data_IF_601436184070
#
_entry.id   IF_601436184070
#
_cell.length_a   1.000
_cell.length_b   1.000
_cell.length_c   1.000
_cell.angle_alpha   90.00
_cell.angle_beta   90.00
_cell.angle_gamma   90.00
#
_symmetry.space_group_name_H-M   'P 1'
#
loop_
_entity.id
_entity.type
_entity.pdbx_description
1 polymer ?
#
# COMPACT_ATOMS: atom_id res chain seq x y z
N UNK A 1 20.10 -12.08 11.37
CA UNK A 1 18.81 -11.86 10.94
C UNK A 1 18.58 -12.85 9.36
N UNK A 2 18.07 -13.56 8.80
CA UNK A 2 17.85 -14.63 8.32
C UNK A 2 17.93 -13.65 7.02
N UNK A 3 18.76 -13.99 5.80
CA UNK A 3 18.88 -13.21 4.55
C UNK A 3 17.24 -13.85 3.71
N UNK A 4 16.50 -12.61 3.28
CA UNK A 4 15.57 -13.01 2.36
C UNK A 4 15.91 -14.00 0.93
N UNK A 5 15.99 -15.44 0.77
CA UNK A 5 15.94 -15.98 -0.81
C UNK A 5 15.22 -15.41 -1.84
N UNK A 6 15.70 -14.79 -2.85
CA UNK A 6 14.91 -14.77 -3.98
C UNK A 6 14.43 -15.88 -4.45
N UNK A 7 14.97 -16.96 -4.38
CA UNK A 7 14.20 -17.95 -4.99
C UNK A 7 12.70 -18.62 -4.43
N UNK A 8 13.04 -18.29 -2.87
CA UNK A 8 12.08 -18.71 -1.72
C UNK A 8 10.67 -17.61 -2.09
N UNK A 9 10.96 -16.09 -2.65
CA UNK A 9 10.05 -15.66 -3.16
C UNK A 9 9.32 -15.54 -4.39
N UNK A 10 10.30 -16.04 -4.93
CA UNK A 10 9.76 -16.06 -6.59
C UNK A 10 8.53 -17.47 -6.69
N UNK A 11 8.85 -18.47 -5.82
CA UNK A 11 7.94 -19.85 -5.64
C UNK A 11 6.58 -19.16 -5.02
N UNK A 12 6.75 -18.61 -4.01
CA UNK A 12 5.70 -17.73 -3.58
C UNK A 12 4.68 -17.12 -4.06
N UNK A 13 5.64 -16.20 -5.22
CA UNK A 13 4.33 -15.19 -5.53
C UNK A 13 3.78 -16.40 -7.07
N UNK A 14 4.60 -17.34 -7.32
CA UNK A 14 4.41 -18.16 -8.59
C UNK A 14 2.54 -18.58 -7.85
N UNK A 15 2.72 -19.04 -6.49
CA UNK A 15 1.89 -19.52 -5.71
C UNK A 15 0.35 -18.64 -5.38
N UNK A 16 1.12 -17.55 -5.26
CA UNK A 16 0.07 -16.19 -4.81
C UNK A 16 -0.70 -16.27 -6.15
N UNK A 17 0.31 -15.86 -7.30
CA UNK A 17 -0.20 -16.27 -9.04
C UNK A 17 -1.68 -17.03 -9.59
N UNK A 18 -1.28 -18.21 -9.35
CA UNK A 18 -2.07 -19.26 -9.52
C UNK A 18 -2.74 -19.33 -8.84
N UNK A 19 -2.90 -19.25 -7.36
CA UNK A 19 -4.27 -18.69 -6.73
C UNK A 19 -5.05 -17.68 -7.12
N UNK A 20 -4.70 -16.42 -7.62
CA UNK A 20 -5.04 -15.17 -8.00
C UNK A 20 -5.89 -15.49 -9.49
N UNK A 21 -5.38 -16.28 -10.25
CA UNK A 21 -5.82 -16.42 -11.57
C UNK A 21 -6.75 -17.39 -11.11
N UNK A 22 -7.16 -18.24 -10.65
CA UNK A 22 -8.32 -19.37 -9.67
C UNK A 22 -9.31 -18.49 -9.70
N UNK A 23 -9.22 -17.46 -8.89
CA UNK A 23 -10.63 -16.76 -8.43
C UNK A 23 -10.66 -15.16 -9.41
N UNK A 24 -9.95 -15.18 -10.59
CA UNK A 24 -10.17 -14.00 -11.61
C UNK A 24 -9.44 -13.02 -10.78
N UNK A 25 -8.74 -13.07 -10.11
CA UNK A 25 -7.29 -11.82 -9.88
C UNK A 25 -6.38 -11.59 -10.48
N UNK A 26 -6.38 -11.96 -11.69
CA UNK A 26 -4.48 -12.25 -12.61
C UNK A 26 -4.53 -10.49 -13.10
N UNK A 27 -5.50 -9.84 -12.93
CA UNK A 27 -5.36 -8.31 -13.74
C UNK A 27 -4.85 -7.34 -11.78
N UNK A 28 -5.23 -8.21 -10.67
CA UNK A 28 -5.01 -6.80 -9.63
C UNK A 28 -3.46 -7.03 -9.38
N UNK A 29 -3.10 -5.35 -9.68
CA UNK A 29 -1.61 -5.33 -8.94
C UNK A 29 -1.09 -5.73 -7.59
N UNK A 30 0.03 -6.04 -7.77
CA UNK A 30 0.13 -6.44 -5.98
C UNK A 30 1.54 -5.55 -5.12
N UNK A 31 1.25 -4.70 -4.35
CA UNK A 31 2.03 -4.17 -3.85
C UNK A 31 2.75 -4.99 -2.83
N UNK A 32 3.98 -5.31 -3.22
CA UNK A 32 5.36 -6.61 -2.07
C UNK A 32 5.43 -5.38 -0.88
N UNK A 33 4.82 -5.71 0.19
CA UNK A 33 5.25 -5.01 1.46
C UNK A 33 6.35 -5.32 2.19
N UNK A 34 7.39 -4.84 2.40
CA UNK A 34 8.70 -4.99 3.01
C UNK A 34 8.71 -4.79 4.42
N UNK A 35 7.44 -4.59 4.98
CA UNK A 35 7.84 -3.74 6.40
C UNK A 35 8.25 -4.70 7.26
N UNK A 36 9.30 -4.62 8.32
CA UNK A 36 9.66 -5.36 8.94
C UNK A 36 10.75 -6.68 8.91
N UNK A 37 11.07 -6.12 7.39
CA UNK A 37 12.41 -7.34 6.74
C UNK A 37 13.23 -6.05 6.43
N UNK A 38 15.01 -6.22 5.87
CA UNK A 38 15.59 -6.01 5.57
C UNK A 38 15.31 -5.50 4.52
N UNK A 39 16.75 -4.49 3.36
CA UNK A 39 16.83 -4.15 2.16
C UNK A 39 16.66 -5.51 1.30
N UNK A 40 17.02 -6.71 1.62
CA UNK A 40 17.23 -8.08 1.18
C UNK A 40 15.89 -8.35 0.73
N UNK A 41 14.53 -7.86 1.09
CA UNK A 41 13.46 -8.57 1.07
C UNK A 41 12.93 -7.46 -0.22
N UNK A 42 13.06 -6.47 -0.20
CA UNK A 42 12.93 -5.25 -1.54
C UNK A 42 13.95 -5.55 -2.55
N UNK A 43 15.12 -5.86 -2.32
CA UNK A 43 16.09 -6.43 -3.43
C UNK A 43 15.85 -7.94 -4.17
N UNK A 44 15.14 -9.09 -2.97
CA UNK A 44 14.36 -10.24 -3.26
C UNK A 44 13.55 -9.94 -4.37
N UNK A 45 12.29 -8.95 -4.11
CA UNK A 45 11.00 -8.39 -4.87
C UNK A 45 11.19 -8.21 -5.96
N UNK A 46 12.53 -7.14 -6.25
CA UNK A 46 12.76 -6.48 -7.50
C UNK A 46 13.31 -7.78 -8.63
N UNK A 47 14.18 -8.69 -8.20
CA UNK A 47 14.94 -9.51 -8.91
C UNK A 47 13.51 -10.58 -9.07
N UNK A 48 12.36 -10.44 -8.44
CA UNK A 48 11.16 -11.38 -8.75
C UNK A 48 10.37 -10.48 -10.07
N UNK A 49 10.63 -9.36 -9.97
CA UNK A 49 9.83 -8.69 -10.70
C UNK A 49 8.95 -8.07 -10.40
N UNK A 50 8.50 -7.85 -8.89
CA UNK A 50 7.90 -6.78 -8.44
C UNK A 50 8.82 -5.61 -8.25
N UNK A 51 7.97 -4.42 -8.81
CA UNK A 51 8.59 -2.92 -8.96
C UNK A 51 7.80 -2.15 -8.13
N UNK A 52 6.88 -2.50 -7.63
CA UNK A 52 6.24 -1.63 -6.45
C UNK A 52 6.29 -2.31 -5.16
N UNK A 53 6.54 -1.27 -4.27
CA UNK A 53 7.06 -2.37 -3.39
C UNK A 53 6.28 -1.13 -1.88
N UNK A 54 5.70 -1.45 -0.64
CA UNK A 54 5.24 -0.91 -0.09
C UNK A 54 5.52 -1.20 1.98
N UNK A 55 5.86 0.32 2.01
CA UNK A 55 6.36 0.62 3.50
C UNK A 55 5.46 1.38 4.29
N UNK A 56 5.21 0.86 5.86
CA UNK A 56 4.56 1.04 6.73
C UNK A 56 5.56 2.26 7.86
N UNK A 57 6.98 2.49 7.42
CA UNK A 57 7.55 2.98 8.62
C UNK A 57 8.70 4.07 7.74
N UNK A 58 8.25 5.32 8.06
CA UNK A 58 9.18 6.21 7.46
C UNK A 58 10.85 6.35 7.17
N UNK A 59 11.57 5.77 8.25
CA UNK A 59 12.96 5.31 8.65
C UNK A 59 13.50 3.78 7.42
N UNK A 60 12.51 2.93 7.80
CA UNK A 60 12.59 1.66 7.10
C UNK A 60 12.65 2.02 5.53
N UNK A 61 11.19 3.04 4.92
CA UNK A 61 11.35 3.01 3.52
C UNK A 61 12.58 4.46 3.02
N UNK A 62 12.73 5.26 3.67
CA UNK A 62 14.40 6.21 3.38
C UNK A 62 15.28 5.31 3.34
N UNK A 63 15.89 4.17 4.82
CA UNK A 63 17.11 3.46 4.41
C UNK A 63 17.05 2.68 3.24
N UNK A 64 16.00 1.70 3.38
CA UNK A 64 15.63 0.99 1.90
C UNK A 64 16.13 1.58 0.51
N UNK A 65 15.33 2.86 0.63
CA UNK A 65 15.52 3.28 -1.22
C UNK A 65 16.96 3.61 -1.24
N UNK A 66 17.55 4.64 -0.17
CA UNK A 66 18.56 5.08 -0.09
C UNK A 66 19.75 3.46 -0.41
N UNK A 67 19.21 2.39 0.32
CA UNK A 67 20.12 1.38 -0.25
C UNK A 67 20.33 0.68 -1.15
N UNK A 68 19.56 0.36 -2.26
CA UNK A 68 19.00 0.10 -3.49
C UNK A 68 19.37 1.14 -4.56
N UNK A 69 19.65 2.18 -4.28
CA UNK A 69 19.99 3.54 -5.30
C UNK A 69 21.74 3.31 -5.27
N UNK A 70 22.30 3.40 -3.67
CA UNK A 70 23.67 2.63 -3.28
C UNK A 70 24.15 1.70 -4.33
N UNK A 71 23.17 0.53 -4.28
CA UNK A 71 23.75 -1.07 -4.89
C UNK A 71 23.81 -0.26 -6.68
N UNK A 72 23.16 0.58 -7.12
CA UNK A 72 23.57 0.68 -8.42
C UNK A 72 22.00 0.66 -9.33
N UNK A 73 20.95 0.24 -8.31
CA UNK A 73 19.88 0.81 -9.12
C UNK A 73 19.12 2.21 -9.47
N UNK A 74 19.60 2.74 -10.86
CA UNK A 74 19.26 3.96 -11.61
C UNK A 74 17.51 4.38 -11.24
N UNK A 75 17.54 5.51 -10.92
CA UNK A 75 16.23 6.31 -10.52
C UNK A 75 14.99 5.62 -11.32
N UNK A 76 15.83 5.72 -12.72
CA UNK A 76 14.25 5.08 -13.81
C UNK A 76 14.00 4.02 -13.70
N UNK A 77 14.48 2.65 -13.20
CA UNK A 77 14.48 1.69 -12.77
C UNK A 77 14.31 1.00 -11.29
N UNK A 78 14.53 2.23 -10.98
CA UNK A 78 14.04 1.72 -8.97
C UNK A 78 12.47 1.92 -8.68
N UNK A 79 12.34 0.98 -7.91
CA UNK A 79 11.42 0.90 -7.88
C UNK A 79 9.63 1.63 -6.82
N UNK A 80 8.66 1.78 -7.43
CA UNK A 80 7.94 2.57 -7.08
C UNK A 80 7.44 2.29 -5.26
N UNK A 81 7.93 3.14 -4.52
CA UNK A 81 7.62 2.82 -2.78
C UNK A 81 6.00 3.51 -2.82
N UNK A 82 4.97 2.95 -2.44
CA UNK A 82 4.15 3.22 -2.06
C UNK A 82 4.27 3.23 -0.17
N UNK A 83 4.08 4.42 0.10
CA UNK A 83 3.68 4.34 1.40
C UNK A 83 2.15 4.22 2.18
N UNK A 84 2.61 2.69 3.18
CA UNK A 84 0.82 2.10 3.24
C UNK A 84 0.88 2.33 4.70
N UNK A 85 1.19 3.27 5.86
CA UNK A 85 1.21 3.15 6.95
C UNK A 85 0.83 4.18 7.56
N UNK A 86 0.08 4.54 8.85
CA UNK A 86 0.16 5.99 9.41
C UNK A 86 0.79 6.57 9.29
N UNK A 87 0.87 7.83 8.64
CA UNK A 87 1.56 9.04 8.22
C UNK A 87 1.81 10.26 9.00
N UNK A 88 2.87 10.42 10.27
CA UNK A 88 2.69 11.52 10.78
C UNK A 88 3.09 12.45 9.84
N UNK A 89 2.63 14.22 9.97
CA UNK A 89 2.98 15.09 9.07
C UNK A 89 4.15 15.50 8.68
N UNK A 90 5.09 15.31 10.03
CA UNK A 90 6.21 16.41 9.65
C UNK A 90 7.47 15.06 8.93
N UNK A 91 7.05 13.86 8.82
CA UNK A 91 7.75 12.73 8.26
C UNK A 91 7.56 13.17 6.30
N UNK A 92 6.76 14.21 5.84
CA UNK A 92 6.48 14.45 4.79
C UNK A 92 7.88 14.48 4.19
N UNK A 93 8.33 15.85 4.48
CA UNK A 93 9.37 16.48 3.54
C UNK A 93 10.51 15.39 3.03
N UNK A 94 10.67 14.26 4.36
CA UNK A 94 12.17 13.51 4.64
C UNK A 94 11.50 12.43 3.66
N UNK A 95 10.39 12.40 3.22
CA UNK A 95 10.33 10.74 2.77
C UNK A 95 9.31 11.24 1.18
N UNK A 96 9.47 12.98 0.68
CA UNK A 96 9.01 13.01 -0.69
C UNK A 96 9.68 12.85 -1.76
N UNK A 97 11.36 12.74 -1.81
CA UNK A 97 12.22 12.14 -2.36
C UNK A 97 12.29 10.77 -2.84
N UNK A 98 11.22 9.87 -2.31
CA UNK A 98 11.69 8.27 -2.28
C UNK A 98 10.08 7.91 -2.36
N UNK A 99 8.91 8.29 -2.15
CA UNK A 99 7.61 8.09 -2.53
C UNK A 99 7.07 8.06 -3.65
N UNK A 100 6.33 7.26 -4.57
CA UNK A 100 5.83 7.28 -5.56
C UNK A 100 4.05 8.01 -5.04
N UNK A 101 3.93 6.90 -4.58
CA UNK A 101 2.17 6.75 -4.26
C UNK A 101 2.05 6.99 -2.20
N UNK A 102 0.71 7.80 -2.39
CA UNK A 102 1.07 8.11 -0.86
C UNK A 102 -0.86 7.59 -0.66
N UNK A 103 -0.67 6.49 -0.10
CA UNK A 103 -1.73 5.37 0.18
C UNK A 103 -2.77 5.66 1.42
N UNK A 104 -2.06 6.61 2.54
CA UNK A 104 -2.92 6.17 3.87
C UNK A 104 -3.50 8.14 3.89
N UNK A 105 -4.07 8.94 2.96
CA UNK A 105 -4.12 10.47 3.48
C UNK A 105 -5.33 10.51 3.45
N UNK A 106 -5.81 10.73 5.00
CA UNK A 106 -6.76 10.10 6.02
C UNK A 106 -7.74 12.13 6.59
N UNK A 107 -6.53 12.91 5.42
CA UNK A 107 -7.06 14.39 6.24
C UNK A 107 -6.71 15.33 5.43
N UNK A 108 -7.34 16.83 5.51
CA UNK A 108 -6.53 17.87 4.11
C UNK A 108 -5.57 18.03 5.02
N UNK A 109 -5.29 18.11 6.05
CA UNK A 109 -3.87 18.45 6.89
C UNK A 109 -2.59 18.07 6.31
N UNK A 110 -2.68 17.06 6.34
CA UNK A 110 -1.80 16.35 5.73
C UNK A 110 -1.72 15.52 4.19
N UNK A 111 -2.83 15.94 3.39
CA UNK A 111 -2.65 16.09 1.91
C UNK A 111 -1.90 17.92 1.57
N UNK A 112 -2.50 18.82 2.23
CA UNK A 112 -1.54 20.12 2.41
C UNK A 112 0.10 20.30 2.14
N UNK A 113 0.66 19.30 3.69
CA UNK A 113 1.94 19.13 3.51
C UNK A 113 2.73 17.71 2.31
N UNK A 114 2.39 17.16 2.37
CA UNK A 114 2.26 16.05 0.80
C UNK A 114 2.34 17.26 -0.80
N UNK A 115 1.72 18.06 -0.95
CA UNK A 115 1.49 19.04 -1.61
C UNK A 115 2.77 19.84 -1.73
N UNK A 116 3.01 20.77 -0.55
CA UNK A 116 3.71 21.63 -0.48
C UNK A 116 5.25 20.51 -0.54
N UNK A 117 5.45 19.55 -0.44
CA UNK A 117 6.92 19.02 -0.46
C UNK A 117 7.35 17.86 -2.00
N UNK A 118 5.72 17.34 -2.38
CA UNK A 118 5.66 16.92 -3.25
C UNK A 118 4.96 17.08 -4.23
N UNK A 119 4.61 18.32 -5.30
CA UNK A 119 3.33 18.58 -5.66
C UNK A 119 2.91 17.74 -6.78
N UNK A 120 1.98 17.35 -7.73
CA UNK A 120 1.48 16.23 -8.50
C UNK A 120 1.60 15.13 -7.74
N UNK A 121 1.96 15.22 -6.28
CA UNK A 121 1.77 13.68 -6.16
C UNK A 121 0.63 12.27 -6.45
N UNK A 122 0.70 11.21 -6.51
CA UNK A 122 -0.38 10.19 -6.77
C UNK A 122 -0.43 10.03 -5.39
N UNK A 123 -1.99 10.22 -5.06
CA UNK A 123 -2.24 10.30 -3.51
C UNK A 123 -3.86 9.03 -3.58
N UNK A 124 -3.79 7.87 -2.56
CA UNK A 124 -5.05 7.19 -2.41
C UNK A 124 -5.88 7.74 -1.06
N UNK A 125 -7.21 8.30 -0.96
CA UNK A 125 -7.75 8.53 0.16
C UNK A 125 -7.80 6.94 1.33
N UNK A 126 -7.07 7.16 2.21
CA UNK A 126 -7.78 6.05 3.19
C UNK A 126 -9.39 6.10 3.75
N UNK A 127 -9.75 5.10 3.67
CA UNK A 127 -11.00 5.25 4.66
C UNK A 127 -11.15 4.33 5.65
N UNK A 128 -11.77 4.46 6.80
CA UNK A 128 -12.27 3.55 7.80
C UNK A 128 -13.37 3.28 7.48
N UNK A 129 -13.80 2.34 6.50
CA UNK A 129 -15.25 1.65 6.68
C UNK A 129 -15.85 0.26 7.24
N UNK A 130 -15.22 0.52 8.27
CA UNK A 130 -15.08 -0.82 9.62
C UNK A 130 -15.91 -0.06 10.49
N UNK A 131 -16.24 1.20 10.98
CA UNK A 131 -16.58 1.74 11.68
C UNK A 131 -16.12 1.96 13.34
N UNK A 132 -14.53 1.38 13.02
CA UNK A 132 -13.71 1.17 14.11
C UNK A 132 -13.08 2.51 14.24
N UNK A 133 -13.55 3.20 15.84
CA UNK A 133 -12.28 4.24 16.23
C UNK A 133 -10.78 4.29 16.18
N UNK A 134 -10.46 3.07 16.23
CA UNK A 134 -9.14 2.73 16.54
C UNK A 134 -8.16 2.82 15.23
N UNK A 135 -8.89 2.89 14.17
CA UNK A 135 -8.66 2.61 12.16
C UNK A 135 -8.40 4.10 12.24
N UNK A 136 -6.79 4.24 11.16
CA UNK A 136 -7.14 5.19 10.80
C UNK A 136 -7.79 5.12 9.16
N UNK A 137 -7.86 6.29 9.04
CA UNK A 137 -8.68 6.73 7.70
C UNK A 137 -9.78 7.97 7.95
N UNK A 138 -9.94 8.42 6.94
CA UNK A 138 -11.57 9.25 7.16
C UNK A 138 -12.74 8.87 7.03
N UNK A 139 -13.82 9.26 7.34
CA UNK A 139 -15.20 8.67 7.86
C UNK A 139 -15.84 8.52 6.07
N UNK A 140 -16.82 7.48 5.76
CA UNK A 140 -16.81 7.57 4.34
C UNK A 140 -17.75 8.82 3.73
N UNK A 141 -18.89 9.08 5.03
CA UNK A 141 -19.39 10.43 4.43
C UNK A 141 -18.54 11.68 4.05
N UNK A 142 -17.11 11.66 4.48
CA UNK A 142 -16.17 12.70 4.49
C UNK A 142 -15.53 12.78 3.29
N UNK A 143 -15.32 11.15 2.42
CA UNK A 143 -14.65 11.08 1.12
C UNK A 143 -14.60 11.84 0.26
N UNK A 144 -15.89 12.35 -0.47
CA UNK A 144 -15.96 13.26 -1.54
C UNK A 144 -15.04 14.83 -1.34
N UNK A 145 -15.86 14.91 -0.14
CA UNK A 145 -15.05 16.82 0.13
C UNK A 145 -13.71 16.25 0.14
N UNK A 146 -12.83 15.76 0.81
CA UNK A 146 -11.35 15.05 1.28
C UNK A 146 -11.05 14.95 -0.60
N UNK A 147 -11.97 13.98 -1.51
CA UNK A 147 -11.14 13.66 -2.43
C UNK A 147 -10.93 15.27 -3.32
N UNK A 148 -11.87 16.37 -3.35
CA UNK A 148 -12.40 17.30 -4.12
C UNK A 148 -10.99 18.66 -3.55
N UNK A 149 -10.62 18.20 -1.84
CA UNK A 149 -10.16 19.19 -1.41
C UNK A 149 -8.70 19.07 -1.71
N UNK A 150 -8.29 17.60 -2.02
CA UNK A 150 -6.71 16.91 -2.48
C UNK A 150 -6.96 17.40 -3.75
N UNK A 151 -7.92 16.77 -4.63
CA UNK A 151 -7.40 17.60 -6.24
C UNK A 151 -7.10 18.99 -6.34
N UNK A 152 -7.76 20.41 -5.58
CA UNK A 152 -7.71 21.92 -5.19
C UNK A 152 -5.80 22.20 -4.63
N UNK A 153 -5.39 21.25 -4.46
CA UNK A 153 -4.44 20.79 -3.79
C UNK A 153 -3.38 20.45 -5.20
N UNK A 154 -3.69 20.72 -6.30
CA UNK A 154 -2.92 19.66 -7.68
C UNK A 154 -2.11 18.03 -7.08
N UNK A 155 -2.96 17.79 -6.31
CA UNK A 155 -2.79 16.40 -5.70
C UNK A 155 -3.31 15.39 -6.86
N UNK A 156 -2.75 14.33 -7.08
CA UNK A 156 -3.27 13.36 -8.07
C UNK A 156 -4.34 12.51 -7.46
N UNK A 157 -5.43 12.63 -7.23
CA UNK A 157 -5.88 11.13 -6.43
C UNK A 157 -6.65 10.23 -7.62
N UNK A 158 -5.67 9.07 -7.31
CA UNK A 158 -6.17 7.84 -8.35
C UNK A 158 -7.11 7.28 -7.31
N UNK A 159 -7.21 6.94 -5.59
CA UNK A 159 -8.37 6.07 -5.47
C UNK A 159 -8.12 5.91 -3.94
N UNK A 160 -8.85 5.19 -3.64
CA UNK A 160 -9.53 4.46 -2.36
C UNK A 160 -8.55 3.13 -2.05
N UNK A 161 -7.78 3.80 -0.56
CA UNK A 161 -7.37 2.49 0.73
C UNK A 161 -8.15 2.24 1.33
N UNK A 162 -8.57 0.90 1.74
CA UNK A 162 -9.02 0.37 3.39
C UNK A 162 -8.16 -0.49 3.81
N UNK A 163 -8.35 -0.83 5.33
CA UNK A 163 -7.80 -2.33 6.21
C UNK A 163 -9.29 -2.60 6.56
N UNK A 164 -9.72 -4.00 6.03
CA UNK A 164 -10.58 -5.31 6.16
C UNK A 164 -10.55 -5.21 7.54
N UNK A 165 -11.58 -5.68 8.27
CA UNK A 165 -11.40 -6.28 9.66
C UNK A 165 -10.88 -7.57 10.23
N UNK A 166 -10.30 -7.35 10.58
CA UNK A 166 -9.38 -8.95 11.46
C UNK A 166 -10.86 -10.15 12.04
N UNK A 167 -10.13 -11.03 11.41
CA UNK A 167 -11.01 -12.26 12.19
C UNK A 167 -12.78 -12.68 11.62
N UNK A 168 -13.68 -11.49 11.08
CA UNK A 168 -14.50 -11.77 10.39
C UNK A 168 -15.08 -11.49 9.03
N UNK A 169 -15.17 -12.28 8.60
CA UNK A 169 -14.81 -12.71 6.49
C UNK A 169 -15.84 -11.98 6.10
N UNK A 170 -17.67 -12.11 6.52
CA UNK A 170 -18.32 -11.20 6.40
C UNK A 170 -18.24 -9.50 6.64
N UNK A 171 -17.82 -9.07 7.16
CA UNK A 171 -17.85 -8.07 8.33
C UNK A 171 -16.71 -7.32 7.12
N UNK A 172 -16.24 -8.16 7.04
CA UNK A 172 -14.51 -7.28 5.87
C UNK A 172 -14.76 -7.55 4.27
N UNK A 173 -16.19 -8.39 3.74
CA UNK A 173 -16.35 -8.60 2.74
C UNK A 173 -17.54 -6.83 2.55
N UNK A 174 -18.25 -6.79 3.38
CA UNK A 174 -19.19 -5.74 3.73
C UNK A 174 -18.65 -4.05 3.26
N UNK A 175 -17.54 -4.25 4.08
CA UNK A 175 -16.48 -2.98 4.31
C UNK A 175 -16.21 -3.09 2.91
N UNK A 176 -15.66 -3.99 2.41
CA UNK A 176 -14.89 -3.84 0.62
C UNK A 176 -15.56 -3.48 -0.35
N UNK A 177 -16.78 -3.94 0.04
CA UNK A 177 -18.06 -3.56 -1.26
C UNK A 177 -18.48 -2.43 -0.77
N UNK A 178 -18.30 -1.57 0.49
CA UNK A 178 -18.76 -0.34 0.46
C UNK A 178 -17.60 0.49 -0.39
N UNK A 179 -16.51 -0.05 -0.05
CA UNK A 179 -15.14 0.86 -0.61
C UNK A 179 -15.08 1.21 -1.91
N UNK A 180 -15.74 0.15 -2.63
CA UNK A 180 -15.93 -0.23 -4.15
C UNK A 180 -16.82 1.02 -4.46
N UNK A 181 -18.24 0.97 -3.65
CA UNK A 181 -19.01 1.67 -4.10
C UNK A 181 -19.17 3.17 -4.09
N UNK A 182 -17.91 3.43 -3.10
CA UNK A 182 -17.67 4.92 -2.94
C UNK A 182 -16.44 5.47 -4.06
N UNK A 183 -15.66 4.03 -4.58
CA UNK A 183 -14.52 4.37 -5.44
C UNK A 183 -15.48 4.82 -6.82
N UNK A 184 -16.61 3.55 -7.19
CA UNK A 184 -17.23 4.37 -7.89
C UNK A 184 -17.86 5.50 -8.37
N UNK A 185 -18.67 5.79 -7.28
CA UNK A 185 -19.54 6.74 -7.02
C UNK A 185 -18.15 8.33 -7.51
N UNK A 186 -16.93 8.47 -7.16
CA UNK A 186 -16.00 9.21 -7.29
C UNK A 186 -15.05 8.78 -8.35
N UNK A 187 -15.54 8.04 -9.29
CA UNK A 187 -15.18 7.68 -10.65
C UNK A 187 -13.33 7.30 -10.25
N UNK A 188 -13.10 6.89 -8.86
CA UNK A 188 -11.86 6.72 -8.97
C UNK A 188 -11.31 4.99 -9.60
N UNK A 189 -10.18 4.74 -10.25
CA UNK A 189 -9.49 3.79 -10.50
C UNK A 189 -9.21 2.66 -9.77
N UNK A 190 -8.37 2.96 -8.77
CA UNK A 190 -7.88 2.09 -8.07
C UNK A 190 -8.36 2.08 -6.17
N UNK A 191 -8.36 0.96 -5.79
CA UNK A 191 -9.00 0.38 -4.95
C UNK A 191 -8.39 -0.94 -4.47
N UNK A 192 -7.26 -0.22 -3.60
CA UNK A 192 -6.45 -0.46 -2.49
C UNK A 192 -6.80 -1.60 -1.06
N UNK A 193 -7.17 -2.35 -1.77
CA UNK A 193 -8.08 -3.24 -0.48
C UNK A 193 -7.62 -4.68 -0.36
N UNK A 194 -6.98 -5.40 0.75
CA UNK A 194 -6.45 -6.74 0.90
C UNK A 194 -5.21 -6.73 1.11
N UNK A 195 -4.59 -8.19 1.87
CA UNK A 195 -3.67 -8.78 2.41
C UNK A 195 -3.64 -9.82 2.23
N UNK A 196 -2.28 -10.75 2.68
CA UNK A 196 -2.31 -11.96 2.67
C UNK A 196 -3.82 -12.87 3.42
N UNK A 197 -3.91 -12.56 4.52
CA UNK A 197 -4.96 -12.81 4.96
C UNK A 197 -6.26 -13.08 4.08
N UNK A 198 -6.90 -11.95 3.57
CA UNK A 198 -8.27 -11.68 2.99
C UNK A 198 -8.44 -10.79 1.79
N UNK A 199 -7.11 -11.30 0.53
CA UNK A 199 -6.73 -10.79 -0.42
C UNK A 199 -8.27 -11.67 -1.49
N UNK A 200 -8.54 -12.91 -1.23
CA UNK A 200 -9.28 -13.38 -1.82
C UNK A 200 -10.76 -13.18 -1.83
N UNK A 201 -11.08 -12.76 -0.84
CA UNK A 201 -12.41 -11.73 -0.39
C UNK A 201 -12.12 -9.92 -1.13
N UNK A 202 -11.38 -9.78 -0.78
CA UNK A 202 -10.78 -8.11 -1.65
C UNK A 202 -10.81 -8.34 -3.04
N UNK A 203 -10.54 -9.47 -3.77
CA UNK A 203 -10.54 -9.90 -5.44
C UNK A 203 -12.26 -10.17 -5.67
N UNK A 204 -12.75 -10.83 -5.02
CA UNK A 204 -14.29 -11.29 -5.26
C UNK A 204 -15.35 -9.64 -4.81
N UNK A 205 -14.52 -8.54 -3.57
CA UNK A 205 -15.38 -7.45 -4.09
C UNK A 205 -15.18 -6.19 -5.46
N UNK A 206 -13.94 -6.71 -5.95
CA UNK A 206 -13.60 -5.90 -6.77
C UNK A 206 -12.35 -5.30 -6.70
N UNK A 207 -11.68 -5.44 -5.68
CA UNK A 207 -9.78 -4.92 -5.64
C UNK A 207 -9.42 -5.09 -6.74
N UNK A 208 -8.43 -4.01 -7.16
CA UNK A 208 -8.07 -3.66 -8.14
C UNK A 208 -6.14 -3.70 -7.58
N UNK A 209 -5.83 -3.38 -6.91
CA UNK A 209 -4.60 -3.51 -5.73
C UNK A 209 -4.54 -4.51 -3.94
N UNK A 210 -3.85 -5.50 -4.28
CA UNK A 210 -3.40 -6.05 -3.14
C UNK A 210 -2.25 -5.72 -2.21
N UNK A 211 -1.74 -5.68 -0.87
CA UNK A 211 -0.98 -5.21 -0.26
C UNK A 211 -0.64 -6.38 0.50
N UNK A 212 0.54 -7.32 -0.34
CA UNK A 212 0.93 -9.18 0.39
C UNK A 212 2.64 -8.69 0.40
N UNK A 213 2.26 -9.00 1.74
CA UNK A 213 3.58 -9.23 2.58
C UNK A 213 3.95 -11.02 2.94
N UNK A 214 3.19 -11.17 4.52
CA UNK A 214 3.53 -12.45 4.98
C UNK A 214 3.74 -13.71 3.53
N UNK A 215 2.89 -13.43 2.57
CA UNK A 215 2.63 -14.94 1.64
C UNK A 215 3.71 -14.32 0.54
N UNK A 216 4.68 -13.07 0.61
CA UNK A 216 5.26 -12.93 0.06
C UNK A 216 6.97 -13.64 0.39
N UNK A 217 7.28 -12.61 1.61
CA UNK A 217 8.60 -12.88 2.89
C UNK A 217 8.35 -13.91 3.80
N UNK A 218 6.72 -14.41 3.67
CA UNK A 218 7.25 -15.36 5.23
C UNK A 218 6.43 -14.22 6.51
N UNK A 219 6.95 -15.07 7.47
CA UNK A 219 7.00 -14.84 9.20
C UNK A 219 7.74 -13.46 9.51
N UNK A 220 7.61 -12.15 9.58
CA UNK A 220 8.55 -11.15 10.03
C UNK A 220 9.36 -11.73 11.31
N UNK A 221 10.51 -11.46 10.94
CA UNK A 221 11.74 -11.79 12.40
C UNK A 221 11.19 -10.81 13.39
N UNK A 222 11.46 -11.55 14.26
CA UNK A 222 11.17 -10.77 15.79
C UNK A 222 11.91 -9.44 15.88
N UNK A 223 10.97 -8.30 16.20
CA UNK A 223 11.77 -7.40 16.61
C UNK A 223 13.23 -7.19 17.78
N UNK A 224 14.22 -6.81 16.75
CA UNK A 224 15.17 -6.69 17.60
C UNK A 224 14.87 -5.58 19.04
N UNK A 225 14.66 -6.75 20.48
CA UNK A 225 14.69 -5.71 21.31
C UNK A 225 16.01 -4.97 21.79
N UNK A 226 15.55 -3.71 22.07
CA UNK A 226 17.11 -2.49 22.40
C UNK A 226 17.48 -3.19 23.55
#
# INVERSE_FOLDING_TARGET
MSVIDPADVARRLDQLRNDLDAIGGDHVEIVAVTKGFGPDAAQAAITCGLTVLGENYAQELAAKAEHLLAAGEERETAPEWHFIGHLQSNKVASLAPHVAVWQTVDRLKLGTRIAAHSPGSRVYVQVNVTDEPQKAGCQPHEVGQLVADLTSLDLDVQGLMTVGRQGDVSETRSAFDHLVSLADDLELPTRSMGMSADYAVAVAAGSTMLRIGSKLFGPRPPKATP
#
